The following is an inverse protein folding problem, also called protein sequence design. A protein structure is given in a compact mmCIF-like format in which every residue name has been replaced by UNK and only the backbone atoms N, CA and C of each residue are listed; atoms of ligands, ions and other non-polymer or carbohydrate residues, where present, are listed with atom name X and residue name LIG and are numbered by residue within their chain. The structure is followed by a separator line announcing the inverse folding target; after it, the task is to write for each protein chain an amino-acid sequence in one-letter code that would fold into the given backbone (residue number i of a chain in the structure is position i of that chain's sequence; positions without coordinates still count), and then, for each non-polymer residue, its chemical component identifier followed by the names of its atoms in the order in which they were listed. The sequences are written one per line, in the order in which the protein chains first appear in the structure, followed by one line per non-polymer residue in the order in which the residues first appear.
data_IF_156189506263
#
_entry.id   IF_156189506263
#
_cell.length_a   1.000
_cell.length_b   1.000
_cell.length_c   1.000
_cell.angle_alpha   90.00
_cell.angle_beta   90.00
_cell.angle_gamma   90.00
#
_symmetry.space_group_name_H-M   'P 1'
#
loop_
_entity.id
_entity.type
_entity.pdbx_description
1 polymer ?
#
# COMPACT_ATOMS: atom_id res chain seq x y z
N UNK A 1 -34.52 15.08 -33.53
CA UNK A 1 -35.08 13.45 -34.23
C UNK A 1 -33.85 12.62 -34.52
N UNK A 2 -34.14 11.43 -33.56
CA UNK A 2 -33.78 10.17 -33.55
C UNK A 2 -34.70 9.55 -32.44
N UNK A 3 -35.64 8.81 -32.74
CA UNK A 3 -36.14 7.71 -31.54
C UNK A 3 -34.92 6.24 -32.09
N UNK A 4 -35.26 5.48 -30.84
CA UNK A 4 -35.14 4.08 -30.83
C UNK A 4 -35.18 3.83 -29.54
N UNK A 5 -36.10 2.92 -28.74
CA UNK A 5 -37.11 2.00 -28.28
C UNK A 5 -36.57 0.70 -28.33
N UNK A 6 -37.03 0.06 -27.04
CA UNK A 6 -36.72 -1.17 -26.83
C UNK A 6 -36.05 -1.80 -26.20
N UNK A 7 -35.20 -3.19 -25.55
CA UNK A 7 -36.41 -4.08 -25.11
C UNK A 7 -36.36 -4.89 -24.18
N UNK A 8 -37.52 -5.17 -23.59
CA UNK A 8 -37.71 -6.22 -21.96
C UNK A 8 -37.02 -6.99 -22.67
N UNK A 9 -36.23 -7.90 -21.64
CA UNK A 9 -36.12 -9.59 -21.72
C UNK A 9 -36.35 -9.96 -20.27
N UNK A 10 -37.34 -10.63 -19.94
CA UNK A 10 -37.44 -11.57 -18.65
C UNK A 10 -37.09 -12.79 -18.67
N UNK A 11 -36.83 -13.36 -17.90
CA UNK A 11 -36.27 -14.63 -17.51
C UNK A 11 -36.29 -14.78 -16.04
N UNK A 12 -36.53 -15.14 -15.19
CA UNK A 12 -37.37 -16.76 -14.72
C UNK A 12 -36.44 -17.55 -14.05
N UNK A 13 -35.74 -18.27 -12.98
CA UNK A 13 -35.31 -19.17 -12.04
C UNK A 13 -35.65 -19.02 -10.36
N UNK A 14 -36.27 -19.92 -10.81
CA UNK A 14 -36.82 -20.89 -9.41
C UNK A 14 -35.49 -21.64 -8.80
N UNK A 15 -34.72 -21.69 -7.97
CA UNK A 15 -34.04 -22.69 -7.49
C UNK A 15 -33.75 -23.05 -5.67
N UNK A 16 -34.17 -24.35 -5.81
CA UNK A 16 -34.45 -24.53 -4.03
C UNK A 16 -33.01 -25.64 -3.86
N UNK A 17 -33.27 -25.84 -2.57
CA UNK A 17 -31.71 -26.53 -1.90
C UNK A 17 -30.46 -26.64 -1.73
N UNK A 18 -29.73 -26.70 -0.90
CA UNK A 18 -30.09 -28.07 0.22
C UNK A 18 -28.91 -27.87 0.87
N UNK A 19 -28.22 -27.93 2.41
CA UNK A 19 -27.41 -28.73 2.99
C UNK A 19 -26.79 -27.86 3.42
N UNK A 20 -26.23 -27.38 4.77
CA UNK A 20 -25.84 -28.59 6.02
C UNK A 20 -24.31 -28.31 6.21
N UNK A 21 -23.46 -27.41 7.05
CA UNK A 21 -23.55 -28.23 8.43
C UNK A 21 -21.74 -28.26 8.61
N UNK A 22 -21.64 -27.89 10.29
CA UNK A 22 -20.53 -28.23 10.84
C UNK A 22 -19.63 -26.95 10.92
N UNK A 23 -19.53 -26.07 11.72
CA UNK A 23 -18.90 -26.46 12.95
C UNK A 23 -16.99 -26.52 12.86
N UNK A 24 -16.00 -25.99 12.87
CA UNK A 24 -15.87 -25.66 14.73
C UNK A 24 -14.50 -24.73 14.05
N UNK A 25 -14.22 -23.94 15.64
CA UNK A 25 -13.06 -23.08 15.80
C UNK A 25 -11.99 -23.20 15.97
N UNK A 26 -10.79 -22.15 16.36
CA UNK A 26 -9.68 -22.56 16.58
C UNK A 26 -8.62 -23.61 16.55
N UNK A 27 -7.56 -22.78 16.03
CA UNK A 27 -6.46 -23.90 17.04
C UNK A 27 -5.34 -22.70 16.57
N UNK A 28 -4.86 -21.63 17.34
CA UNK A 28 -3.60 -21.45 17.22
C UNK A 28 -2.57 -22.44 18.07
N UNK A 29 -1.10 -23.11 17.53
CA UNK A 29 -0.71 -22.31 18.14
C UNK A 29 0.91 -22.62 16.73
N UNK A 30 2.18 -21.98 17.22
CA UNK A 30 3.24 -21.81 18.00
C UNK A 30 4.28 -21.03 17.50
N UNK A 31 4.87 -20.28 18.43
CA UNK A 31 6.18 -19.83 18.60
C UNK A 31 7.43 -20.26 18.31
N UNK A 32 7.93 -20.67 17.11
CA UNK A 32 9.59 -21.57 16.97
C UNK A 32 9.99 -20.04 16.59
N UNK A 33 11.50 -20.10 17.26
CA UNK A 33 12.12 -19.44 17.10
C UNK A 33 13.06 -19.92 16.38
N UNK A 34 13.10 -19.08 14.82
CA UNK A 34 14.36 -19.72 14.06
C UNK A 34 15.03 -18.39 13.52
N UNK A 35 15.98 -17.98 14.38
CA UNK A 35 17.18 -16.89 13.66
C UNK A 35 17.71 -18.06 12.74
N UNK A 36 17.52 -17.51 11.54
CA UNK A 36 18.57 -17.93 10.42
C UNK A 36 18.77 -16.15 9.78
N UNK A 37 20.46 -16.11 9.61
CA UNK A 37 20.77 -14.97 8.78
C UNK A 37 20.57 -15.41 7.40
N UNK A 38 20.00 -14.85 6.53
CA UNK A 38 19.52 -14.21 5.33
C UNK A 38 20.72 -13.65 4.76
N UNK A 39 21.58 -13.90 4.02
CA UNK A 39 22.05 -12.91 3.25
C UNK A 39 21.67 -12.66 1.65
N UNK A 40 20.94 -11.99 1.27
CA UNK A 40 20.34 -11.72 0.22
C UNK A 40 19.55 -12.01 -0.21
N UNK A 41 18.59 -11.71 0.10
CA UNK A 41 17.03 -11.90 0.17
C UNK A 41 16.18 -10.63 0.70
N UNK A 42 15.46 -10.06 -0.27
CA UNK A 42 15.11 -8.78 0.10
C UNK A 42 13.81 -8.58 1.87
N UNK A 43 13.90 -7.64 2.47
CA UNK A 43 13.41 -7.14 3.46
C UNK A 43 12.23 -7.60 3.55
N UNK A 44 11.45 -7.95 2.55
CA UNK A 44 10.12 -8.72 1.89
C UNK A 44 9.52 -9.53 2.60
N UNK A 45 9.76 -9.52 3.86
CA UNK A 45 9.16 -10.14 5.32
C UNK A 45 9.09 -9.46 6.75
N UNK A 46 9.14 -7.52 6.36
CA UNK A 46 8.99 -7.33 7.58
C UNK A 46 7.72 -6.23 8.28
N UNK A 47 6.76 -6.37 6.72
CA UNK A 47 5.68 -5.30 6.56
C UNK A 47 4.79 -6.73 6.31
N UNK A 48 3.07 -6.55 7.02
CA UNK A 48 1.97 -7.80 6.41
C UNK A 48 1.17 -6.85 5.86
N UNK A 49 0.94 -7.58 4.88
CA UNK A 49 -0.27 -6.66 4.07
C UNK A 49 -1.22 -6.38 4.61
N UNK A 50 -2.47 -4.99 4.65
CA UNK A 50 -3.39 -4.66 5.42
C UNK A 50 -3.00 -4.37 6.14
N UNK A 51 -1.51 -4.14 7.06
CA UNK A 51 -1.59 -3.68 8.13
C UNK A 51 -1.16 -2.14 7.98
N UNK A 52 -1.12 -1.33 8.89
CA UNK A 52 -1.07 0.26 9.34
C UNK A 52 0.05 0.05 10.42
N UNK A 53 0.87 0.91 10.21
CA UNK A 53 2.49 1.62 10.59
C UNK A 53 2.68 2.96 10.43
N UNK A 54 3.27 3.45 11.92
CA UNK A 54 3.62 4.86 11.86
C UNK A 54 4.88 4.34 11.66
N UNK A 55 5.78 4.79 10.37
CA UNK A 55 7.23 5.23 10.23
C UNK A 55 7.61 6.29 10.04
N UNK A 56 8.91 6.48 10.44
CA UNK A 56 9.71 7.72 9.52
C UNK A 56 10.55 7.10 8.93
N UNK A 57 10.99 8.29 8.01
CA UNK A 57 12.11 7.43 7.14
C UNK A 57 12.39 8.68 6.01
N UNK A 58 12.70 9.02 4.98
CA UNK A 58 13.64 9.91 3.57
C UNK A 58 12.03 9.25 2.58
N UNK A 59 11.19 10.43 2.34
CA UNK A 59 10.10 10.79 1.52
C UNK A 59 10.70 11.43 0.07
N UNK A 60 11.09 10.94 -0.88
CA UNK A 60 11.43 11.88 -1.95
C UNK A 60 10.04 11.53 -3.30
N UNK A 61 9.65 13.00 -3.57
CA UNK A 61 8.52 13.18 -4.96
C UNK A 61 9.35 14.19 -5.77
N UNK A 62 9.24 13.38 -7.51
CA UNK A 62 9.44 13.70 -8.18
C UNK A 62 8.54 13.71 -9.80
N UNK A 63 9.12 14.04 -10.78
CA UNK A 63 8.08 13.62 -11.83
C UNK A 63 7.90 12.80 -12.09
N UNK A 64 8.60 11.52 -11.37
CA UNK A 64 7.94 10.18 -11.60
C UNK A 64 8.46 9.34 -10.73
N UNK A 65 8.56 9.94 -9.78
CA UNK A 65 9.57 9.36 -8.44
C UNK A 65 8.31 9.19 -7.08
N UNK A 66 8.29 8.57 -6.43
CA UNK A 66 7.67 9.23 -5.10
C UNK A 66 7.99 7.88 -4.16
N UNK A 67 9.16 7.74 -3.86
CA UNK A 67 9.78 6.79 -3.05
C UNK A 67 9.90 7.39 -1.65
N UNK A 68 9.45 5.83 -0.60
CA UNK A 68 10.01 6.21 0.36
C UNK A 68 10.89 5.20 1.05
N UNK A 69 11.69 5.57 2.15
CA UNK A 69 13.13 4.81 2.58
C UNK A 69 12.70 5.08 4.34
N UNK A 70 12.16 3.45 4.75
CA UNK A 70 11.60 3.97 6.02
C UNK A 70 12.91 3.57 7.05
N UNK A 71 12.96 4.33 7.87
CA UNK A 71 14.26 4.58 8.87
C UNK A 71 14.74 3.29 9.26
N UNK A 72 16.43 3.18 9.31
CA UNK A 72 17.13 1.75 9.30
C UNK A 72 16.72 0.48 7.99
N UNK A 73 16.44 0.91 7.27
CA UNK A 73 16.11 0.43 5.96
C UNK A 73 17.02 0.92 4.93
N UNK A 74 17.09 -0.35 4.02
CA UNK A 74 18.38 -0.03 2.66
C UNK A 74 17.23 0.01 1.50
N UNK A 75 15.99 -0.61 1.57
CA UNK A 75 15.14 -0.46 0.67
C UNK A 75 14.06 0.79 0.39
N UNK A 76 13.49 0.96 -0.47
CA UNK A 76 12.55 1.79 -1.40
C UNK A 76 11.38 1.28 -1.74
N UNK A 77 10.77 2.02 -0.31
CA UNK A 77 8.38 1.61 -1.49
C UNK A 77 8.01 2.49 -1.93
N UNK A 78 7.26 2.35 -3.01
CA UNK A 78 6.23 3.20 -3.51
C UNK A 78 5.40 3.59 -2.58
N UNK A 79 5.07 5.25 -2.70
CA UNK A 79 3.91 5.51 -1.83
C UNK A 79 2.49 6.08 -2.88
N UNK A 80 1.72 5.81 -2.39
CA UNK A 80 0.55 5.71 -3.08
C UNK A 80 -0.37 6.79 -2.37
N UNK A 81 -0.40 8.09 -2.81
CA UNK A 81 -1.39 9.14 -2.15
C UNK A 81 -2.31 9.39 -2.86
N UNK A 82 -3.82 8.92 -2.35
CA UNK A 82 -4.76 9.63 -3.08
C UNK A 82 -5.26 10.51 -2.20
N UNK A 83 -5.50 10.84 -1.41
CA UNK A 83 -5.80 12.12 -0.44
C UNK A 83 -5.30 13.23 -0.98
N UNK A 84 -4.17 13.62 -2.00
CA UNK A 84 -3.53 14.36 -1.94
C UNK A 84 -2.62 15.80 -0.99
N UNK A 85 -2.56 15.30 0.06
CA UNK A 85 -2.45 16.14 1.40
C UNK A 85 -0.69 15.41 1.64
N UNK A 86 -0.01 14.82 1.08
CA UNK A 86 1.43 14.38 1.29
C UNK A 86 1.92 14.78 -0.07
N UNK A 87 1.21 14.73 -1.22
CA UNK A 87 1.57 15.97 -1.99
C UNK A 87 2.05 17.42 -1.67
N UNK A 88 0.67 17.76 -1.51
CA UNK A 88 1.02 19.14 -0.79
C UNK A 88 1.62 19.73 0.25
N UNK A 89 1.85 18.75 0.94
CA UNK A 89 2.87 18.89 2.38
C UNK A 89 4.12 19.25 1.66
N UNK A 90 4.43 18.05 0.72
CA UNK A 90 6.00 18.03 0.38
C UNK A 90 6.29 19.01 -0.67
N UNK A 91 5.55 19.69 -1.37
CA UNK A 91 5.37 20.86 -2.34
C UNK A 91 5.42 22.43 -1.42
N UNK A 92 5.01 22.41 -0.13
CA UNK A 92 4.73 23.53 1.07
C UNK A 92 6.52 22.88 1.66
N UNK A 93 6.91 22.24 1.92
CA UNK A 93 8.23 22.10 2.30
C UNK A 93 9.32 22.11 1.52
N UNK A 94 8.97 22.13 -0.29
CA UNK A 94 10.37 21.89 -1.20
C UNK A 94 9.73 23.52 -1.61
N UNK A 95 9.40 24.77 -1.64
CA UNK A 95 9.10 25.78 -2.22
C UNK A 95 8.14 25.30 -3.75
N UNK A 96 7.14 24.22 -4.07
CA UNK A 96 7.01 24.22 -5.23
C UNK A 96 7.63 22.76 -5.91
N UNK A 97 9.20 22.79 -5.38
CA UNK A 97 10.09 21.92 -6.29
C UNK A 97 9.96 20.32 -6.56
N UNK A 98 9.26 19.61 -7.04
CA UNK A 98 9.39 18.75 -7.24
C UNK A 98 10.71 17.91 -7.88
N UNK A 99 12.08 18.02 -7.26
CA UNK A 99 13.51 17.49 -7.95
C UNK A 99 14.15 16.17 -7.53
N UNK A 100 12.85 15.88 -6.53
CA UNK A 100 13.59 14.72 -5.70
C UNK A 100 14.35 14.75 -4.39
N UNK A 101 13.94 15.95 -3.90
CA UNK A 101 14.48 16.22 -3.07
C UNK A 101 14.44 15.71 -1.47
N UNK A 102 14.91 14.81 -0.54
CA UNK A 102 14.90 14.11 0.20
C UNK A 102 14.36 15.20 1.41
N UNK A 103 12.64 14.46 2.13
CA UNK A 103 12.15 15.19 3.15
C UNK A 103 12.20 13.98 4.18
N UNK A 104 12.76 14.43 5.18
CA UNK A 104 12.67 13.11 6.52
C UNK A 104 11.44 13.68 7.19
N UNK A 105 10.40 12.44 7.32
CA UNK A 105 9.17 12.69 7.66
C UNK A 105 8.58 11.41 8.68
N UNK A 106 7.69 11.63 9.22
CA UNK A 106 7.24 10.80 10.00
C UNK A 106 5.30 10.32 9.61
N UNK A 107 5.11 8.89 8.87
CA UNK A 107 3.90 8.74 7.93
C UNK A 107 3.29 8.31 8.70
N UNK A 108 2.02 7.89 8.71
CA UNK A 108 1.36 6.51 8.88
C UNK A 108 0.34 6.26 7.52
N UNK A 109 1.21 4.51 7.35
CA UNK A 109 1.20 3.92 5.77
C UNK A 109 0.50 2.85 6.20
N UNK A 110 -0.30 2.52 5.14
CA UNK A 110 -0.95 1.10 4.97
C UNK A 110 -0.18 0.02 4.04
N UNK A 111 0.60 -1.21 4.33
CA UNK A 111 1.08 -1.98 3.25
C UNK A 111 0.70 -2.80 2.55
N UNK A 112 0.49 -2.80 1.21
CA UNK A 112 -0.04 -3.30 0.32
C UNK A 112 0.51 -4.34 -0.58
N UNK A 113 1.72 -4.71 -0.11
CA UNK A 113 2.80 -5.81 -1.19
C UNK A 113 3.36 -5.27 -1.88
N UNK A 114 3.75 -6.31 -2.57
CA UNK A 114 4.84 -5.50 -3.86
C UNK A 114 3.68 -5.37 -4.90
N UNK A 115 3.66 -4.92 -5.59
CA UNK A 115 2.96 -4.44 -7.16
C UNK A 115 4.29 -5.24 -8.68
N UNK A 116 3.28 -5.69 -9.27
CA UNK A 116 3.90 -6.52 -10.31
C UNK A 116 3.81 -5.66 -11.59
N UNK A 117 3.17 -4.02 -11.67
CA UNK A 117 3.10 -3.35 -12.69
C UNK A 117 3.21 -1.75 -12.36
N UNK A 118 3.40 -1.00 -13.71
CA UNK A 118 3.79 0.18 -13.43
C UNK A 118 4.86 0.49 -12.44
N UNK A 119 5.27 1.93 -12.33
CA UNK A 119 6.26 2.44 -11.92
C UNK A 119 6.82 1.86 -10.26
N UNK A 120 5.64 1.28 -10.07
CA UNK A 120 6.18 0.25 -8.28
C UNK A 120 6.57 -1.09 -8.25
N UNK A 121 6.52 -1.70 -9.49
CA UNK A 121 6.93 -2.99 -9.82
C UNK A 121 8.34 -2.54 -9.41
N UNK A 122 9.53 -2.08 -9.67
CA UNK A 122 10.84 -1.60 -9.21
C UNK A 122 11.19 -1.30 -7.90
N UNK A 123 9.97 -1.35 -6.99
CA UNK A 123 10.35 -1.07 -5.83
C UNK A 123 9.97 -2.47 -4.79
N UNK A 124 10.31 -2.43 -3.43
CA UNK A 124 10.37 -3.63 -2.61
C UNK A 124 8.76 -3.94 -2.00
N UNK A 125 8.29 -2.99 -2.79
CA UNK A 125 6.72 -2.70 -2.04
C UNK A 125 5.92 -1.72 -2.16
N UNK A 126 4.89 -1.47 -1.91
CA UNK A 126 4.00 -0.57 -2.00
C UNK A 126 3.13 -0.20 -0.58
N UNK A 127 3.26 1.48 -0.02
CA UNK A 127 2.48 1.92 0.53
C UNK A 127 1.15 2.49 0.52
N UNK A 128 0.71 2.45 0.94
CA UNK A 128 -0.88 3.64 0.91
C UNK A 128 -0.80 4.45 2.35
N UNK A 129 -0.77 5.73 2.03
CA UNK A 129 -0.72 6.94 2.12
C UNK A 129 -1.77 6.93 3.16
N UNK A 130 -1.88 7.39 4.03
CA UNK A 130 -2.71 7.65 5.52
C UNK A 130 -3.14 8.61 6.40
N UNK A 131 -1.93 8.85 6.35
CA UNK A 131 -1.99 10.28 7.38
C UNK A 131 -0.30 10.66 7.27
N UNK A 132 0.23 12.30 7.67
CA UNK A 132 1.42 12.41 7.97
C UNK A 132 1.12 13.03 9.19
N UNK A 133 2.08 12.38 9.57
CA UNK A 133 2.20 12.83 11.64
C UNK A 133 3.29 13.89 11.62
N UNK A 134 4.56 14.19 11.18
CA UNK A 134 5.41 15.43 11.15
C UNK A 134 6.11 15.54 10.14
N UNK A 135 7.02 16.22 9.50
CA UNK A 135 8.11 16.80 8.51
C UNK A 135 9.66 17.18 9.99
N UNK A 136 10.76 16.76 9.37
CA UNK A 136 11.54 17.04 10.22
C UNK A 136 12.46 17.39 8.89
N UNK A 137 12.93 18.79 8.98
CA UNK A 137 13.57 19.68 7.94
C UNK A 137 15.13 20.33 8.60
#
# INVERSE_FOLDING_TARGET
MILLLCSLCACGGRGNGKSGSSIQPSESPKHTVESRLATHAGEAGRFSRGTVYTLQGELRIGHEVRSFVPAGSREAYWIVDTTGQLCAAYDRATGGQKNGHPLNVTLTLEYDGQWEDGFAAEYAGTFLFRSLDSIDQ
#
